data_IF_281661402648
#
_entry.id   IF_281661402648
#
_cell.length_a   1.000
_cell.length_b   1.000
_cell.length_c   1.000
_cell.angle_alpha   90.00
_cell.angle_beta   90.00
_cell.angle_gamma   90.00
#
_symmetry.space_group_name_H-M   'P 1'
#
loop_
_entity.id
_entity.type
_entity.pdbx_description
1 polymer ?
#
# COMPACT_ATOMS: atom_id res chain seq x y z
N UNK A 1 1.45 11.20 14.92
CA UNK A 1 1.98 9.84 14.93
C UNK A 1 0.72 9.24 14.80
N UNK A 2 0.32 7.87 14.05
CA UNK A 2 -0.58 7.16 14.43
C UNK A 2 -0.53 6.60 15.70
N UNK A 3 -1.48 7.22 16.68
CA UNK A 3 -1.47 6.08 17.82
C UNK A 3 -3.44 5.27 17.46
N UNK A 4 -3.16 4.06 18.03
CA UNK A 4 -4.04 3.63 18.06
C UNK A 4 -4.86 3.22 19.36
N UNK A 5 -6.52 4.17 18.72
CA UNK A 5 -7.17 3.95 19.92
C UNK A 5 -7.67 2.66 19.99
N UNK A 6 -8.35 2.10 21.44
CA UNK A 6 -9.34 1.29 21.31
C UNK A 6 -10.25 1.07 20.31
N UNK A 7 -10.84 1.64 20.22
CA UNK A 7 -12.06 1.52 18.42
C UNK A 7 -11.35 1.20 17.29
N UNK A 8 -10.27 1.34 17.39
CA UNK A 8 -9.08 1.40 15.63
C UNK A 8 -8.75 -0.34 16.44
N UNK A 9 -8.55 -0.37 17.37
CA UNK A 9 -7.86 -1.97 18.11
C UNK A 9 -8.91 -3.05 17.53
N UNK A 10 -9.74 -3.08 18.50
CA UNK A 10 -11.26 -3.66 18.19
C UNK A 10 -11.68 -3.56 16.57
N UNK A 11 -11.17 -3.46 15.97
CA UNK A 11 -11.30 -3.28 14.38
C UNK A 11 -10.70 -4.37 13.73
N UNK A 12 -9.30 -4.84 14.32
CA UNK A 12 -8.33 -5.32 13.85
C UNK A 12 -7.62 -6.41 14.43
N UNK A 13 -7.97 -6.33 15.90
CA UNK A 13 -7.58 -7.27 16.66
C UNK A 13 -7.45 -8.85 16.58
N UNK A 14 -8.57 -9.13 15.94
CA UNK A 14 -8.80 -10.89 15.57
C UNK A 14 -7.84 -11.02 14.67
N UNK A 15 -6.95 -9.88 13.53
CA UNK A 15 -5.98 -10.49 12.74
C UNK A 15 -4.84 -10.41 13.46
N UNK A 16 -4.15 -9.87 14.89
CA UNK A 16 -3.52 -10.19 15.37
C UNK A 16 -3.31 -11.36 16.70
N UNK A 17 -2.98 -12.81 16.53
CA UNK A 17 -3.21 -13.53 17.53
C UNK A 17 -2.29 -13.12 18.28
N UNK A 18 -2.12 -13.56 19.22
CA UNK A 18 -1.23 -13.93 20.56
C UNK A 18 -0.46 -15.19 20.23
N UNK A 19 0.73 -14.98 20.86
CA UNK A 19 1.54 -15.99 21.25
C UNK A 19 1.31 -16.84 22.42
N UNK A 20 1.13 -18.06 21.94
CA UNK A 20 0.79 -18.97 23.30
C UNK A 20 1.75 -19.65 23.19
N UNK A 21 2.26 -19.58 24.94
CA UNK A 21 2.93 -20.49 25.45
C UNK A 21 2.81 -21.89 25.59
N UNK A 22 2.76 -22.78 25.18
CA UNK A 22 2.24 -24.39 25.97
C UNK A 22 2.00 -24.49 27.45
N UNK A 23 1.46 -25.20 27.94
CA UNK A 23 1.17 -25.07 29.81
C UNK A 23 2.48 -25.70 29.95
N UNK A 24 3.34 -25.23 31.27
CA UNK A 24 4.81 -26.01 31.75
C UNK A 24 5.62 -25.97 30.83
N UNK A 25 6.02 -25.00 29.84
CA UNK A 25 6.83 -24.49 29.64
C UNK A 25 7.45 -23.36 30.34
N UNK A 26 8.64 -23.25 30.91
CA UNK A 26 9.15 -22.30 31.67
C UNK A 26 10.10 -20.94 30.98
N UNK A 27 9.45 -19.67 30.77
CA UNK A 27 9.91 -18.79 29.30
C UNK A 27 9.23 -17.82 29.87
N UNK A 28 9.82 -16.41 29.46
CA UNK A 28 9.10 -14.91 29.64
C UNK A 28 7.46 -14.98 28.41
N UNK A 29 6.58 -14.24 29.90
CA UNK A 29 5.30 -14.55 28.83
C UNK A 29 5.31 -13.71 27.65
N UNK A 30 4.68 -14.14 26.31
CA UNK A 30 4.82 -13.49 25.29
C UNK A 30 4.56 -12.46 25.37
N UNK A 31 4.62 -11.17 24.66
CA UNK A 31 4.36 -10.14 24.56
C UNK A 31 2.66 -9.74 23.63
N UNK A 32 2.08 -9.03 24.30
CA UNK A 32 0.76 -8.31 23.45
C UNK A 32 0.84 -8.02 22.45
N UNK A 33 -0.08 -8.55 21.18
CA UNK A 33 -0.01 -8.24 19.81
C UNK A 33 -0.16 -6.75 19.79
N UNK A 34 -1.28 -5.88 20.63
CA UNK A 34 -1.25 -4.18 20.51
C UNK A 34 0.27 -3.59 20.47
N UNK A 35 1.32 -3.90 21.60
CA UNK A 35 1.92 -3.72 22.10
C UNK A 35 3.15 -3.25 21.01
N UNK A 36 3.09 -4.53 20.36
CA UNK A 36 4.36 -4.77 18.74
C UNK A 36 3.75 -4.32 18.35
N UNK A 37 2.65 -4.00 17.66
CA UNK A 37 1.55 -3.19 16.67
C UNK A 37 2.43 -1.91 16.81
N UNK A 38 1.90 -1.56 18.10
CA UNK A 38 1.96 -0.03 18.91
C UNK A 38 3.73 0.38 18.56
N UNK A 39 4.44 -0.65 19.09
CA UNK A 39 6.09 -0.39 18.46
C UNK A 39 6.60 -0.08 16.70
N UNK A 40 5.66 -1.24 16.24
CA UNK A 40 6.13 -1.24 14.66
C UNK A 40 5.33 0.04 14.20
N UNK A 41 4.51 0.81 14.42
CA UNK A 41 3.61 1.73 14.02
C UNK A 41 5.02 3.15 14.58
N UNK A 42 5.63 2.75 15.68
CA UNK A 42 6.65 4.12 16.12
C UNK A 42 7.66 4.03 14.90
N UNK A 43 7.72 2.88 14.52
CA UNK A 43 9.20 2.01 13.53
C UNK A 43 8.87 3.36 12.45
N UNK A 44 7.15 2.80 11.57
CA UNK A 44 6.92 3.35 10.57
C UNK A 44 6.46 4.99 10.65
N UNK A 45 6.42 5.70 11.46
CA UNK A 45 6.26 6.79 11.85
C UNK A 45 7.79 7.59 11.74
N UNK A 46 8.29 7.23 13.08
CA UNK A 46 10.22 8.56 12.70
C UNK A 46 11.13 7.71 12.22
N UNK A 47 10.89 6.14 11.12
CA UNK A 47 11.45 5.86 10.36
C UNK A 47 12.95 5.13 11.22
N UNK A 48 12.95 5.45 12.24
CA UNK A 48 14.01 5.35 13.18
C UNK A 48 14.80 3.34 12.91
N UNK A 49 16.24 2.78 13.20
CA UNK A 49 16.55 2.29 13.25
C UNK A 49 16.00 1.04 14.22
N UNK A 50 15.67 -0.26 13.96
CA UNK A 50 15.48 -1.24 14.62
C UNK A 50 15.33 -1.35 16.51
N UNK A 51 17.00 -1.15 16.82
CA UNK A 51 17.65 -0.85 17.66
C UNK A 51 17.79 0.46 18.78
N UNK A 52 16.93 1.31 18.16
CA UNK A 52 16.55 2.68 18.41
C UNK A 52 15.14 2.42 18.72
N UNK A 53 14.47 1.80 18.78
CA UNK A 53 13.64 1.36 19.42
C UNK A 53 13.28 1.72 21.08
N UNK A 54 12.53 2.93 21.72
CA UNK A 54 12.41 2.99 23.28
C UNK A 54 12.32 2.12 23.67
N UNK A 55 13.16 2.25 25.04
CA UNK A 55 12.98 0.95 26.28
C UNK A 55 11.70 0.98 26.73
N UNK A 56 10.66 2.17 26.73
CA UNK A 56 9.30 1.66 26.73
C UNK A 56 8.16 0.78 25.77
N UNK A 57 8.80 0.67 24.56
CA UNK A 57 8.31 -0.78 23.75
C UNK A 57 8.88 -1.97 24.40
N UNK A 58 8.23 -3.01 23.71
CA UNK A 58 8.69 -4.20 23.90
C UNK A 58 10.23 -4.82 23.00
N UNK A 59 10.59 -5.61 23.48
CA UNK A 59 12.23 -5.62 23.00
C UNK A 59 12.34 -5.37 21.38
N UNK A 60 13.20 -4.45 20.65
CA UNK A 60 12.94 -4.68 19.12
C UNK A 60 13.38 -5.82 18.35
N UNK A 61 13.87 -7.01 19.31
CA UNK A 61 14.18 -8.18 18.26
C UNK A 61 12.78 -8.99 18.24
N UNK A 62 11.99 -8.49 19.42
CA UNK A 62 10.52 -9.68 19.37
C UNK A 62 9.56 -8.91 17.94
N UNK A 63 9.92 -7.45 18.54
CA UNK A 63 8.93 -6.62 17.83
C UNK A 63 9.47 -6.80 16.19
N UNK A 64 10.50 -6.68 15.86
CA UNK A 64 10.96 -7.14 14.46
C UNK A 64 10.73 -8.78 13.95
N UNK A 65 10.46 -9.68 14.84
CA UNK A 65 10.73 -10.67 14.81
C UNK A 65 8.74 -10.80 14.18
N UNK A 66 8.06 -10.81 15.15
CA UNK A 66 6.57 -10.87 14.88
C UNK A 66 6.18 -9.55 13.81
N UNK A 67 7.03 -8.40 13.52
CA UNK A 67 6.68 -8.07 12.41
C UNK A 67 6.54 -8.40 11.32
N UNK A 68 7.94 -9.41 10.98
CA UNK A 68 8.36 -10.36 10.03
C UNK A 68 7.57 -11.65 9.53
N UNK A 69 7.32 -11.82 10.99
CA UNK A 69 6.27 -12.93 10.62
C UNK A 69 4.93 -13.16 10.10
N UNK A 70 4.49 -11.56 10.53
CA UNK A 70 2.67 -11.08 9.94
C UNK A 70 2.66 -10.47 8.29
N UNK A 71 3.87 -10.07 7.96
CA UNK A 71 4.62 -9.82 6.83
C UNK A 71 4.28 -11.05 5.78
N UNK A 72 4.98 -12.25 6.00
CA UNK A 72 5.14 -13.41 6.04
C UNK A 72 3.64 -14.35 5.41
N UNK A 73 3.07 -14.23 6.42
CA UNK A 73 1.13 -14.67 6.77
C UNK A 73 0.38 -13.88 6.26
N UNK A 74 0.69 -12.58 5.50
CA UNK A 74 -0.16 -11.85 5.11
C UNK A 74 -1.19 -11.18 5.78
N UNK A 75 -0.69 -11.13 6.89
CA UNK A 75 -1.77 -10.82 7.94
C UNK A 75 -2.38 -9.15 7.78
N UNK A 76 -1.34 -8.26 7.00
CA UNK A 76 -1.67 -6.78 7.29
C UNK A 76 -3.03 -7.03 5.62
N UNK A 77 -2.80 -7.45 4.94
CA UNK A 77 -3.16 -7.66 3.76
C UNK A 77 -4.25 -7.96 4.08
N UNK A 78 -4.85 -9.37 4.92
CA UNK A 78 -6.28 -9.51 5.30
C UNK A 78 -6.75 -8.40 6.17
N UNK A 79 -6.38 -7.70 6.85
CA UNK A 79 -6.74 -6.59 7.85
C UNK A 79 -7.14 -5.20 6.47
N UNK A 80 -6.33 -5.08 5.85
CA UNK A 80 -6.65 -4.16 4.63
C UNK A 80 -8.02 -4.52 4.11
N UNK A 81 -8.30 -5.79 3.47
CA UNK A 81 -9.63 -6.28 2.67
C UNK A 81 -10.36 -6.17 3.87
N UNK A 82 -10.20 -6.66 4.98
CA UNK A 82 -11.43 -6.35 5.72
C UNK A 82 -11.96 -5.20 6.08
N UNK A 83 -11.01 -4.32 6.54
CA UNK A 83 -11.41 -2.98 6.50
C UNK A 83 -12.37 -2.21 5.21
N UNK A 84 -11.77 -2.72 4.30
CA UNK A 84 -12.21 -1.62 2.86
C UNK A 84 -13.41 -2.51 2.54
N UNK A 85 -13.75 -3.77 2.69
CA UNK A 85 -14.93 -4.31 2.38
C UNK A 85 -15.93 -4.17 3.70
N UNK A 86 -15.72 -3.73 4.75
CA UNK A 86 -16.66 -2.91 5.61
C UNK A 86 -16.69 -1.41 5.40
N UNK A 87 -15.93 -0.85 5.11
CA UNK A 87 -16.67 0.21 4.52
C UNK A 87 -17.23 0.59 2.98
N UNK A 88 -17.30 -0.50 2.50
CA UNK A 88 -17.81 -0.74 1.25
C UNK A 88 -19.26 -1.28 2.00
N UNK A 89 -19.78 -1.88 2.62
CA UNK A 89 -20.98 -2.12 2.78
C UNK A 89 -21.38 -1.59 3.36
N UNK A 90 -20.87 -0.62 4.10
CA UNK A 90 -21.25 1.19 4.49
C UNK A 90 -21.55 2.08 3.71
N UNK A 91 -21.22 1.62 2.37
CA UNK A 91 -21.54 2.68 1.23
C UNK A 91 -20.66 3.66 1.17
N UNK A 92 -19.36 3.91 1.58
CA UNK A 92 -17.82 4.46 1.53
C UNK A 92 -17.44 4.98 0.58
N UNK A 93 -16.97 3.54 0.05
CA UNK A 93 -16.00 3.79 -1.57
C UNK A 93 -16.98 4.40 -2.80
N UNK A 94 -16.12 5.26 -3.66
CA UNK A 94 -16.54 5.56 -4.73
C UNK A 94 -16.11 4.43 -5.78
N UNK A 95 -16.32 3.57 -5.99
CA UNK A 95 -15.55 2.39 -6.53
C UNK A 95 -15.95 2.33 -8.23
N UNK A 96 -16.36 2.96 -8.49
CA UNK A 96 -16.79 3.08 -9.91
C UNK A 96 -15.33 3.95 -11.28
N UNK A 97 -14.81 5.07 -10.29
CA UNK A 97 -14.08 5.77 -10.81
C UNK A 97 -12.81 5.50 -9.93
N UNK A 98 -11.89 4.99 -10.02
CA UNK A 98 -10.34 4.97 -9.27
C UNK A 98 -8.94 5.57 -9.93
N UNK A 99 -7.76 5.97 -9.13
CA UNK A 99 -7.09 6.76 -10.07
C UNK A 99 -6.48 5.95 -9.06
N UNK A 100 -5.00 5.34 -10.36
CA UNK A 100 -3.56 5.06 -9.83
C UNK A 100 -2.41 5.81 -10.17
N UNK A 101 -1.76 5.62 -9.18
CA UNK A 101 -0.04 6.31 -9.97
C UNK A 101 0.35 5.75 -9.17
N UNK A 102 2.49 5.26 -8.97
CA UNK A 102 3.15 5.47 -8.95
C UNK A 102 4.27 5.92 -8.17
N UNK A 103 4.91 5.74 -6.32
CA UNK A 103 5.93 6.23 -6.11
C UNK A 103 7.15 5.75 -6.09
N UNK A 104 8.20 6.55 -6.33
CA UNK A 104 9.56 5.77 -6.09
C UNK A 104 10.13 6.15 -4.41
N UNK A 105 10.24 5.03 -4.00
CA UNK A 105 10.96 4.87 -2.84
C UNK A 105 13.17 4.20 -3.04
N UNK A 106 14.05 5.51 -2.68
CA UNK A 106 15.11 5.30 -2.87
C UNK A 106 15.60 3.73 -1.71
N UNK A 107 16.14 2.62 -1.58
CA UNK A 107 16.59 1.26 -1.44
C UNK A 107 18.25 1.57 -1.20
N UNK A 108 18.59 2.56 -0.53
CA UNK A 108 20.16 2.85 -0.28
C UNK A 108 20.99 1.43 0.43
N UNK A 109 20.59 0.92 0.87
CA UNK A 109 21.30 -0.17 1.02
C UNK A 109 20.79 -1.51 0.10
N UNK A 110 20.15 -1.70 -0.98
CA UNK A 110 19.75 -2.41 -1.66
C UNK A 110 18.84 -3.38 -0.83
N UNK A 111 18.80 -4.41 -1.17
CA UNK A 111 17.91 -5.59 -1.25
C UNK A 111 17.18 -6.31 -2.10
N UNK A 112 16.32 -7.42 -2.08
CA UNK A 112 15.24 -8.15 -3.02
C UNK A 112 14.77 -7.07 -3.90
N UNK A 113 14.27 -7.48 -4.96
CA UNK A 113 13.60 -6.60 -5.98
C UNK A 113 13.34 -4.98 -5.85
N UNK A 114 15.25 -4.78 -6.03
CA UNK A 114 15.47 -3.50 -6.10
C UNK A 114 15.92 -3.11 -7.50
N UNK A 115 15.33 -2.39 -8.03
CA UNK A 115 15.57 -1.62 -9.38
C UNK A 115 16.28 -0.70 -9.73
N UNK A 116 17.49 -0.41 -11.02
CA UNK A 116 17.45 0.53 -11.06
C UNK A 116 16.97 1.68 -11.88
N UNK A 117 17.03 2.50 -12.10
CA UNK A 117 16.32 3.88 -12.39
C UNK A 117 17.30 5.02 -12.93
N UNK A 118 16.94 5.71 -13.65
CA UNK A 118 17.33 7.41 -13.82
C UNK A 118 17.19 8.11 -12.80
N UNK A 119 16.07 7.83 -11.36
CA UNK A 119 15.88 8.37 -10.50
C UNK A 119 17.10 8.35 -9.46
N UNK A 120 17.62 6.78 -9.78
CA UNK A 120 18.65 6.04 -8.81
C UNK A 120 17.84 4.45 -8.11
N UNK A 121 18.41 3.68 -7.48
CA UNK A 121 18.23 2.46 -7.41
C UNK A 121 17.21 2.54 -6.18
N UNK A 122 16.09 1.18 -6.30
CA UNK A 122 14.74 1.76 -5.58
C UNK A 122 13.35 0.93 -5.19
N UNK A 123 12.91 0.82 -5.26
CA UNK A 123 11.12 0.27 -5.80
C UNK A 123 10.06 1.32 -5.93
N UNK A 124 9.29 0.96 -6.96
CA UNK A 124 8.09 1.87 -6.98
C UNK A 124 6.76 1.41 -5.94
N UNK A 125 6.03 2.32 -5.19
CA UNK A 125 4.85 1.67 -4.36
C UNK A 125 3.71 2.05 -5.19
N UNK A 126 3.07 1.11 -5.64
CA UNK A 126 2.35 1.54 -6.43
C UNK A 126 0.84 1.74 -5.67
N UNK A 127 -0.18 2.53 -6.22
CA UNK A 127 -1.44 1.99 -5.43
C UNK A 127 -2.77 2.63 -6.19
N UNK A 128 -3.60 1.72 -5.80
CA UNK A 128 -4.80 2.31 -6.44
C UNK A 128 -6.11 2.71 -5.44
N UNK A 129 -6.76 4.03 -5.90
CA UNK A 129 -7.78 4.58 -4.39
C UNK A 129 -9.03 5.10 -5.31
N UNK A 130 -9.74 4.93 -4.33
CA UNK A 130 -11.23 5.65 -4.88
C UNK A 130 -11.29 7.11 -5.50
N UNK A 131 -12.22 7.61 -5.49
CA UNK A 131 -12.88 9.05 -5.87
C UNK A 131 -12.76 9.94 -4.30
N UNK A 132 -12.70 9.29 -3.43
CA UNK A 132 -12.91 9.84 -1.89
C UNK A 132 -11.56 9.90 -1.57
N UNK A 133 -10.39 9.03 -2.36
CA UNK A 133 -8.80 8.68 -1.76
C UNK A 133 -8.86 7.49 -0.84
N UNK A 134 -10.08 6.61 -0.96
CA UNK A 134 -9.64 5.82 -0.23
C UNK A 134 -8.37 4.69 -0.94
N UNK A 135 -7.29 3.65 0.21
CA UNK A 135 -6.54 2.45 -1.20
C UNK A 135 -7.63 1.66 -1.35
N UNK A 136 -7.97 1.39 -2.62
CA UNK A 136 -8.26 -0.47 -2.85
C UNK A 136 -6.88 -1.23 -2.98
N UNK A 137 -6.08 -1.09 -3.27
CA UNK A 137 -4.47 -1.47 -3.68
C UNK A 137 -3.97 -1.06 -3.35
N UNK A 138 -2.39 -1.70 -2.75
CA UNK A 138 -1.45 -1.12 -3.09
C UNK A 138 -0.23 -2.66 -3.02
N UNK A 139 1.20 -2.12 -3.74
CA UNK A 139 1.76 -3.37 -3.71
C UNK A 139 3.34 -1.92 -3.48
N UNK A 140 4.45 -3.34 -4.10
CA UNK A 140 5.32 -3.06 -4.25
C UNK A 140 6.21 -3.90 -5.16
N UNK A 141 6.96 -3.18 -6.04
CA UNK A 141 7.66 -3.48 -7.60
C UNK A 141 9.30 -3.00 -7.13
N UNK A 142 10.45 -3.90 -7.91
CA UNK A 142 11.05 -3.33 -8.40
C UNK A 142 11.22 -2.04 -9.45
N UNK A 143 11.91 -1.00 -9.36
CA UNK A 143 11.89 0.06 -9.66
C UNK A 143 12.16 0.29 -11.47
N UNK A 144 12.71 -0.74 -11.80
CA UNK A 144 12.96 -1.10 -13.65
C UNK A 144 12.01 -1.45 -13.99
N UNK A 145 10.78 -1.89 -13.38
CA UNK A 145 9.77 -2.35 -13.83
C UNK A 145 8.66 -1.67 -15.05
N UNK A 146 8.36 -1.48 -15.78
CA UNK A 146 7.51 -0.43 -16.79
C UNK A 146 6.54 -0.37 -15.37
N UNK A 147 5.63 0.72 -15.01
CA UNK A 147 4.07 0.89 -14.55
C UNK A 147 3.26 0.55 -15.06
N UNK A 148 3.12 0.60 -16.43
CA UNK A 148 1.74 0.03 -17.56
C UNK A 148 2.11 -1.43 -17.48
N UNK A 149 2.76 -2.45 -16.68
CA UNK A 149 3.25 -4.12 -16.92
C UNK A 149 2.67 -4.11 -15.30
N UNK A 150 2.56 -3.12 -14.49
CA UNK A 150 2.45 -3.19 -12.74
C UNK A 150 0.92 -2.97 -12.71
N UNK A 151 0.07 -2.43 -13.41
CA UNK A 151 -1.12 -1.98 -13.29
C UNK A 151 -2.45 -3.66 -12.98
N UNK A 152 -1.46 -4.37 -14.13
CA UNK A 152 -2.67 -5.47 -13.60
C UNK A 152 -2.49 -6.16 -12.45
N UNK A 153 -0.91 -6.21 -12.22
CA UNK A 153 -0.63 -6.58 -10.83
C UNK A 153 -0.93 -6.13 -10.13
N UNK A 154 -2.29 -4.65 -10.00
CA UNK A 154 -2.22 -4.09 -8.72
C UNK A 154 -3.33 -4.84 -8.10
N UNK A 155 -4.31 -5.26 -9.48
CA UNK A 155 -5.76 -5.93 -9.43
C UNK A 155 -5.82 -7.38 -8.97
N UNK A 156 -4.27 -7.85 -8.53
CA UNK A 156 -3.96 -8.84 -7.87
C UNK A 156 -4.09 -8.77 -6.43
N UNK A 157 -3.60 -7.76 -5.97
CA UNK A 157 -3.82 -7.08 -4.64
C UNK A 157 -5.26 -6.21 -4.06
N UNK A 158 -6.00 -6.22 -5.37
CA UNK A 158 -7.57 -5.64 -5.02
C UNK A 158 -8.03 -5.76 -3.39
N UNK A 159 -8.68 -4.95 -2.68
CA UNK A 159 -9.20 -5.62 -1.38
C UNK A 159 -10.57 -5.73 -1.56
N UNK A 160 -11.31 -5.07 -2.53
CA UNK A 160 -12.37 -5.33 -2.81
C UNK A 160 -12.87 -6.24 -4.01
N UNK A 161 -13.97 -6.75 -4.21
CA UNK A 161 -14.49 -7.37 -5.53
C UNK A 161 -14.66 -6.90 -7.04
N UNK A 162 -15.60 -5.80 -6.39
CA UNK A 162 -15.53 -4.76 -7.49
C UNK A 162 -14.33 -3.87 -8.33
N UNK A 163 -14.25 -4.40 -9.08
CA UNK A 163 -13.23 -3.90 -10.08
C UNK A 163 -13.39 -2.30 -11.04
N UNK A 164 -13.37 -1.23 -11.04
CA UNK A 164 -13.44 0.36 -11.49
C UNK A 164 -13.79 -0.01 -13.05
N UNK A 165 -15.16 0.60 -12.96
CA UNK A 165 -15.50 1.26 -14.57
C UNK A 165 -14.03 1.62 -14.84
N UNK A 166 -13.75 2.89 -14.30
CA UNK A 166 -12.65 3.87 -14.85
C UNK A 166 -11.78 4.02 -13.67
N UNK A 167 -10.30 3.46 -14.64
CA UNK A 167 -8.98 3.61 -14.33
C UNK A 167 -8.11 4.80 -14.85
N UNK A 168 -7.77 6.27 -14.14
CA UNK A 168 -7.11 7.21 -14.25
C UNK A 168 -5.64 7.00 -13.92
N UNK A 169 -4.73 7.21 -14.66
CA UNK A 169 -3.37 7.14 -14.68
C UNK A 169 -2.47 8.71 -15.30
N UNK A 170 -1.62 8.79 -14.69
CA UNK A 170 -0.78 9.63 -15.60
C UNK A 170 -0.39 9.22 -17.31
N UNK A 171 -0.08 10.17 -17.88
CA UNK A 171 0.34 9.86 -19.23
C UNK A 171 1.49 8.35 -19.22
N UNK A 172 2.50 8.07 -18.36
CA UNK A 172 2.87 6.51 -18.30
C UNK A 172 2.30 5.66 -18.71
N UNK A 173 0.95 5.40 -18.52
CA UNK A 173 0.20 4.84 -18.89
C UNK A 173 -0.54 4.69 -19.96
N UNK A 174 -0.40 5.37 -20.98
CA UNK A 174 -0.98 5.87 -22.39
C UNK A 174 -0.74 4.54 -23.26
N UNK A 175 -1.04 3.62 -22.92
CA UNK A 175 -0.49 2.31 -24.08
C UNK A 175 -1.99 1.10 -24.52
N UNK A 176 -1.25 1.09 -25.80
CA UNK A 176 -2.90 0.38 -26.71
C UNK A 176 -2.65 -0.99 -25.99
N UNK A 177 -2.06 -1.81 -25.65
CA UNK A 177 -2.06 -2.84 -25.18
C UNK A 177 -2.48 -2.93 -23.26
N UNK A 178 -2.38 -2.04 -22.72
CA UNK A 178 -3.06 -2.06 -21.45
C UNK A 178 -4.27 -1.40 -21.64
N UNK A 179 -4.73 -0.61 -22.29
CA UNK A 179 -6.25 -0.24 -23.07
C UNK A 179 -7.12 -1.82 -23.27
N UNK A 180 -6.11 -2.42 -24.14
CA UNK A 180 -7.14 -3.78 -24.44
C UNK A 180 -7.15 -4.39 -23.69
N UNK A 181 -6.22 -4.72 -22.38
CA UNK A 181 -6.32 -5.93 -21.47
C UNK A 181 -7.00 -4.88 -20.52
N UNK A 182 -7.28 -4.29 -19.69
CA UNK A 182 -8.22 -3.57 -19.34
C UNK A 182 -9.68 -3.49 -19.91
N UNK A 183 -10.05 -3.43 -20.69
CA UNK A 183 -11.14 -3.37 -21.24
C UNK A 183 -11.81 -5.02 -21.54
N UNK A 184 -10.72 -6.00 -21.66
CA UNK A 184 -11.60 -7.32 -21.51
C UNK A 184 -11.76 -7.32 -19.98
N UNK A 185 -11.71 -6.42 -18.98
CA UNK A 185 -12.02 -6.61 -17.60
C UNK A 185 -13.25 -5.40 -17.76
N UNK A 186 -13.75 -5.27 -18.42
CA UNK A 186 -14.83 -4.02 -18.22
C UNK A 186 -14.19 -2.50 -17.41
N UNK A 187 -12.62 -2.49 -17.34
CA UNK A 187 -12.33 -1.39 -16.88
C UNK A 187 -11.93 -0.05 -18.66
N UNK A 188 -12.31 0.66 -18.26
CA UNK A 188 -11.72 1.88 -19.20
C UNK A 188 -9.95 2.16 -18.54
N UNK A 189 -9.20 2.29 -19.00
CA UNK A 189 -8.09 3.13 -18.92
C UNK A 189 -8.08 4.51 -19.34
N UNK A 190 -8.14 5.81 -18.60
CA UNK A 190 -7.74 6.91 -19.03
C UNK A 190 -6.41 7.58 -18.34
N UNK A 191 -6.02 7.67 -19.48
CA UNK A 191 -4.34 8.11 -19.43
C UNK A 191 -4.30 9.59 -20.64
N UNK A 192 -3.39 10.68 -20.20
CA UNK A 192 -3.06 11.50 -21.35
C UNK A 192 -2.46 11.24 -22.60
N UNK A 193 -2.32 11.45 -23.56
CA UNK A 193 -1.53 10.74 -24.65
C UNK A 193 -0.22 11.40 -24.28
N UNK A 194 0.82 9.87 -24.55
CA UNK A 194 2.26 10.65 -25.13
C UNK A 194 2.22 11.68 -26.58
N UNK A 195 2.84 12.74 -26.49
CA UNK A 195 3.45 12.99 -27.35
C UNK A 195 3.87 12.64 -28.98
N UNK A 196 4.50 11.46 -28.82
CA UNK A 196 4.89 10.69 -30.12
C UNK A 196 3.85 9.60 -30.09
N UNK A 197 2.62 9.55 -29.90
CA UNK A 197 1.75 8.42 -29.89
C UNK A 197 1.32 8.50 -31.16
N UNK A 198 1.59 7.12 -32.67
CA UNK A 198 1.34 7.02 -33.76
C UNK A 198 0.06 6.98 -34.19
N UNK A 199 -0.56 6.19 -33.17
CA UNK A 199 -2.26 6.00 -33.38
C UNK A 199 -3.04 7.58 -33.10
N UNK A 200 -4.15 7.85 -34.18
CA UNK A 200 -4.84 8.75 -33.99
C UNK A 200 -6.18 9.09 -32.78
N UNK A 201 -5.99 10.41 -32.29
CA UNK A 201 -6.92 10.82 -31.49
C UNK A 201 -8.27 9.94 -31.67
N UNK A 202 -8.53 8.92 -30.87
CA UNK A 202 -10.03 8.89 -30.77
C UNK A 202 -11.05 9.45 -30.00
N UNK A 203 -10.30 10.18 -29.00
CA UNK A 203 -11.33 10.63 -28.07
C UNK A 203 -11.41 11.85 -28.08
N UNK A 204 -12.14 12.56 -27.92
CA UNK A 204 -12.74 14.27 -27.92
C UNK A 204 -12.89 15.06 -26.74
N UNK A 205 -11.87 14.42 -25.61
CA UNK A 205 -11.01 14.97 -24.45
C UNK A 205 -12.41 14.92 -23.73
N UNK A 206 -13.29 14.70 -23.46
CA UNK A 206 -14.49 15.14 -22.13
C UNK A 206 -13.85 13.90 -20.80
N UNK A 207 -13.90 12.80 -21.20
CA UNK A 207 -13.49 11.64 -20.50
C UNK A 207 -11.90 12.43 -19.47
N UNK A 208 -11.10 12.95 -20.53
CA UNK A 208 -9.44 13.42 -20.00
C UNK A 208 -10.43 14.41 -18.72
N UNK A 209 -11.30 15.21 -18.32
CA UNK A 209 -11.91 15.80 -17.39
C UNK A 209 -11.63 14.96 -16.22
N UNK A 210 -11.77 13.76 -16.57
CA UNK A 210 -11.50 13.36 -15.23
C UNK A 210 -9.99 13.05 -14.54
N UNK A 211 -9.04 12.69 -15.85
CA UNK A 211 -7.93 13.41 -15.10
C UNK A 211 -7.11 14.50 -13.78
N UNK A 212 -8.36 15.61 -14.04
CA UNK A 212 -8.39 16.98 -12.89
C UNK A 212 -8.65 16.61 -11.97
N UNK A 213 -8.91 14.95 -11.32
CA UNK A 213 -9.02 14.33 -9.86
C UNK A 213 -7.97 13.08 -9.40
N UNK A 214 -6.80 13.67 -10.17
CA UNK A 214 -5.74 12.18 -10.05
C UNK A 214 -5.18 12.82 -8.86
N UNK A 215 -5.41 14.13 -8.39
CA UNK A 215 -4.61 14.80 -7.29
C UNK A 215 -5.05 13.79 -5.85
N UNK A 216 -5.98 12.84 -5.94
CA UNK A 216 -6.39 11.96 -5.06
C UNK A 216 -5.58 10.80 -4.98
N UNK A 217 -5.06 10.40 -5.57
CA UNK A 217 -3.87 9.54 -5.83
C UNK A 217 -2.68 9.97 -5.12
N UNK A 218 -2.50 11.24 -6.07
CA UNK A 218 -0.70 11.81 -5.20
C UNK A 218 -1.22 12.29 -3.72
N UNK A 219 -2.30 12.59 -3.45
CA UNK A 219 -3.08 12.84 -2.03
C UNK A 219 -2.62 11.90 -1.01
N UNK A 220 -3.18 10.69 -1.39
CA UNK A 220 -2.80 9.66 -0.85
C UNK A 220 -1.53 9.07 -0.82
N UNK A 221 -0.35 9.17 -1.34
CA UNK A 221 0.85 9.33 -1.49
C UNK A 221 1.43 10.12 -0.81
N UNK A 222 1.30 11.40 -0.32
CA UNK A 222 1.47 12.56 0.54
C UNK A 222 1.08 11.94 1.93
N UNK A 223 0.04 11.56 2.16
CA UNK A 223 -0.32 11.25 3.53
C UNK A 223 0.89 9.34 3.80
N UNK A 224 0.82 8.71 2.67
CA UNK A 224 1.93 7.68 3.32
C UNK A 224 3.19 7.59 3.49
N UNK A 225 3.65 8.75 2.70
CA UNK A 225 4.91 9.25 2.69
C UNK A 225 5.54 10.59 4.12
N UNK A 226 4.21 10.96 4.51
CA UNK A 226 4.25 11.67 5.90
C UNK A 226 5.24 10.43 6.70
N UNK A 227 4.76 9.24 6.91
CA UNK A 227 5.69 8.44 7.75
C UNK A 227 7.02 7.85 7.06
N UNK A 228 8.03 8.54 7.84
CA UNK A 228 9.59 8.41 7.30
C UNK A 228 10.22 7.02 6.93
N UNK A 229 9.84 6.00 7.86
CA UNK A 229 10.00 5.00 7.33
C UNK A 229 9.60 4.28 5.49
N UNK A 230 8.98 5.14 5.17
CA UNK A 230 8.30 4.75 3.51
C UNK A 230 9.08 5.91 2.56
N UNK A 231 9.77 6.56 2.78
CA UNK A 231 10.79 7.50 2.05
C UNK A 231 12.11 6.89 1.17
N UNK A 232 12.93 6.06 2.34
CA UNK A 232 13.98 5.30 2.09
C UNK A 232 13.30 3.90 2.23
N UNK A 233 13.81 3.14 1.65
CA UNK A 233 13.61 1.46 2.28
C UNK A 233 15.31 1.52 2.67
N UNK A 234 14.96 1.08 3.82
CA UNK A 234 15.82 -0.02 4.34
C UNK A 234 16.13 -1.49 4.68
N UNK A 235 15.10 -1.89 4.30
CA UNK A 235 14.71 -3.18 4.27
C UNK A 235 15.53 -4.33 3.06
N UNK A 236 15.99 -4.64 3.76
CA UNK A 236 16.82 -6.16 2.92
C UNK A 236 15.60 -6.83 2.28
N UNK A 237 14.37 -7.05 2.99
CA UNK A 237 13.25 -8.35 2.46
C UNK A 237 12.16 -7.26 1.77
N UNK A 238 11.63 -7.78 0.49
CA UNK A 238 10.67 -7.13 0.32
C UNK A 238 8.91 -7.07 1.00
N UNK A 239 8.64 -8.20 1.92
CA UNK A 239 7.67 -8.55 2.21
C UNK A 239 7.54 -7.68 3.60
N UNK A 240 9.15 -6.63 3.70
CA UNK A 240 9.12 -6.08 4.98
C UNK A 240 8.57 -4.67 4.80
N UNK A 241 9.04 -4.45 3.27
CA UNK A 241 9.10 -3.14 3.08
C UNK A 241 7.18 -2.74 2.43
N UNK A 242 7.04 -4.24 2.13
CA UNK A 242 5.82 -3.58 1.52
C UNK A 242 4.61 -4.20 2.75
N UNK A 243 4.94 -4.81 3.71
CA UNK A 243 4.03 -4.84 4.97
C UNK A 243 4.07 -2.92 5.93
N UNK A 244 5.24 -2.43 5.92
CA UNK A 244 5.16 -1.12 6.19
C UNK A 244 4.31 0.04 5.03
N UNK A 245 4.13 -0.04 3.94
CA UNK A 245 3.31 0.50 3.02
C UNK A 245 2.32 0.07 3.50
N UNK A 246 1.34 -1.22 3.78
CA UNK A 246 0.18 -1.98 4.44
C UNK A 246 -0.21 -1.36 5.55
N UNK A 247 0.79 -1.56 6.08
CA UNK A 247 0.32 -0.81 7.58
C UNK A 247 0.28 0.74 7.69
N UNK A 248 0.57 1.62 7.11
CA UNK A 248 0.35 2.99 6.94
C UNK A 248 -0.68 3.12 5.92
N UNK A 249 -1.35 2.25 5.13
CA UNK A 249 -2.40 2.06 4.48
C UNK A 249 -3.74 2.13 5.00
N UNK A 250 -3.67 0.87 6.24
CA UNK A 250 -4.44 0.67 7.51
C UNK A 250 -4.78 1.67 7.81
N UNK A 251 -3.48 2.60 8.73
CA UNK A 251 -3.66 3.66 9.00
C UNK A 251 -4.30 4.66 8.62
N UNK A 252 -4.84 4.96 6.80
CA UNK A 252 -5.62 5.83 6.03
C UNK A 252 -7.29 4.84 6.27
N UNK A 253 -6.91 4.03 6.56
CA UNK A 253 -8.66 3.57 5.95
C UNK A 253 -8.78 3.15 7.26
N UNK A 254 -8.43 3.29 8.81
CA UNK A 254 -8.60 3.07 9.74
C UNK A 254 -9.20 4.83 10.22
N UNK A 255 -9.02 5.85 9.78
CA UNK A 255 -9.50 7.16 9.91
C UNK A 255 -11.22 7.15 9.36
N UNK A 256 -11.53 6.23 8.69
CA UNK A 256 -13.35 6.46 8.26
C UNK A 256 -14.03 5.73 9.63
N UNK A 257 -13.48 5.08 10.15
CA UNK A 257 -14.29 4.48 11.40
C UNK A 257 -14.28 5.60 12.72
#
# INVERSE_FOLDING_TARGET
MLRLSDQHWNRIWEHFPEEHIPAGRAGRKPIPARQVLEAVLWILNTGAQWHMLPQCYPNYKTVHRRFQQGCRSEVLRDVMTDLANTLRNEGVPGESECFIDAAFASAKGGGDETGLTKRGKGVKIMAIVDRHGLPLAVSTHAANHHEVTLVQLSFDFYMIEAKPENLTGDRAYDSGNLDDELRQEGIEMIAPHRKNRKKARTQDGRRLRRYERRWMVERFFAWIQWQRRLLVRWEYYAENFLGFVQLATIGVLLRQF
#
